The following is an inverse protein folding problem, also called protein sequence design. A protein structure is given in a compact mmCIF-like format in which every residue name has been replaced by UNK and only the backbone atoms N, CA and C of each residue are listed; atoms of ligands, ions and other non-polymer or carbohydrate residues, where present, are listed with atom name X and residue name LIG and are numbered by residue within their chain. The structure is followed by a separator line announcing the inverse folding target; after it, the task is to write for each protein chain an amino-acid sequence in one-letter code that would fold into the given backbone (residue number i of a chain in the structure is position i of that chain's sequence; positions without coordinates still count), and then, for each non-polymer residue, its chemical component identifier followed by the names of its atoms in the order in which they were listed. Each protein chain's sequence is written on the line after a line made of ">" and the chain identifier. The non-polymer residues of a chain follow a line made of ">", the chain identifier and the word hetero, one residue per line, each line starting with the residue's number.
data_IF_703924241001
#
_entry.id   IF_703924241001
#
_cell.length_a   1.000
_cell.length_b   1.000
_cell.length_c   1.000
_cell.angle_alpha   90.00
_cell.angle_beta   90.00
_cell.angle_gamma   90.00
#
_symmetry.space_group_name_H-M   'P 1'
#
loop_
_entity.id
_entity.type
_entity.pdbx_description
1 polymer ?
#
# COMPACT_ATOMS: atom_id res chain seq x y z
N UNK A 1 -9.86 2.25 34.34
CA UNK A 1 -8.43 2.59 35.54
C UNK A 1 -7.43 3.26 34.35
N UNK A 2 -7.11 4.51 34.93
CA UNK A 2 -6.43 5.03 34.02
C UNK A 2 -5.21 5.26 34.46
N UNK A 3 -4.36 4.42 34.12
CA UNK A 3 -2.76 4.21 34.64
C UNK A 3 -1.84 5.41 34.14
N UNK A 4 -1.41 5.88 35.27
CA UNK A 4 -0.91 6.99 35.25
C UNK A 4 0.61 6.94 34.52
N UNK A 5 0.51 7.28 33.68
CA UNK A 5 2.01 7.60 32.37
C UNK A 5 3.36 8.25 33.45
N UNK A 6 2.97 8.75 34.46
CA UNK A 6 3.94 9.56 35.00
C UNK A 6 4.42 8.54 35.91
N UNK A 7 4.58 6.68 35.72
CA UNK A 7 5.67 5.75 36.50
C UNK A 7 6.20 5.20 35.67
N UNK A 8 5.80 4.91 34.73
CA UNK A 8 6.73 4.68 32.99
C UNK A 8 8.50 5.34 32.96
N UNK A 9 9.74 4.47 32.71
CA UNK A 9 10.66 5.17 32.51
C UNK A 9 10.59 5.19 30.71
N UNK A 10 11.81 6.53 30.43
CA UNK A 10 12.01 6.92 28.78
C UNK A 10 11.86 5.97 28.49
N UNK A 11 12.29 4.49 28.13
CA UNK A 11 12.02 3.71 27.52
C UNK A 11 11.13 3.00 27.36
N UNK A 12 10.36 2.58 28.39
CA UNK A 12 8.80 2.19 28.50
C UNK A 12 8.25 3.39 27.58
N UNK A 13 8.09 4.48 28.40
CA UNK A 13 7.28 5.29 27.35
C UNK A 13 7.43 5.51 26.13
N UNK A 14 8.57 5.32 25.05
CA UNK A 14 9.02 5.25 23.91
C UNK A 14 8.43 3.91 23.66
N UNK A 15 8.37 2.53 24.06
CA UNK A 15 8.01 1.43 23.95
C UNK A 15 6.34 1.36 23.49
N UNK A 16 5.49 2.07 24.79
CA UNK A 16 4.26 2.29 24.77
C UNK A 16 3.86 3.49 23.23
N UNK A 17 4.58 4.58 22.96
CA UNK A 17 4.00 5.16 21.79
C UNK A 17 4.25 4.66 20.70
N UNK A 18 5.40 3.52 20.11
CA UNK A 18 5.48 2.57 19.15
C UNK A 18 4.62 1.73 19.28
N UNK A 19 3.80 1.51 20.25
CA UNK A 19 3.18 0.13 20.12
C UNK A 19 1.65 0.55 19.65
N UNK A 20 1.23 1.79 20.38
CA UNK A 20 0.17 2.74 19.74
C UNK A 20 -0.01 3.04 18.97
N UNK A 21 1.05 3.36 18.33
CA UNK A 21 1.56 4.06 16.78
C UNK A 21 1.14 2.77 16.12
N UNK A 22 1.70 1.44 16.21
CA UNK A 22 1.20 0.39 15.37
C UNK A 22 0.34 -0.28 15.61
N UNK A 23 -0.71 -0.17 16.78
CA UNK A 23 -2.08 -0.09 16.60
C UNK A 23 -3.53 0.58 16.03
N UNK A 24 -2.70 2.14 15.98
CA UNK A 24 -3.54 2.63 14.94
C UNK A 24 -3.01 2.61 13.63
N UNK A 25 -2.26 2.53 13.09
CA UNK A 25 -1.68 1.68 11.72
C UNK A 25 -2.23 0.31 11.23
N UNK A 26 -2.80 -0.68 12.31
CA UNK A 26 -3.50 -1.81 11.99
C UNK A 26 -4.88 -1.13 11.90
N UNK A 27 -5.23 -0.78 12.36
CA UNK A 27 -6.59 -0.08 12.41
C UNK A 27 -7.34 0.92 11.11
N UNK A 28 -6.20 1.05 10.91
CA UNK A 28 -6.04 2.16 9.61
C UNK A 28 -5.71 1.42 8.44
N UNK A 29 -5.05 0.10 8.21
CA UNK A 29 -4.97 -1.19 7.42
C UNK A 29 -6.34 -1.91 7.33
N UNK A 30 -6.97 -2.44 8.70
CA UNK A 30 -8.10 -3.01 8.60
C UNK A 30 -8.98 -2.32 7.85
N UNK A 31 -9.24 -1.30 7.69
CA UNK A 31 -10.49 -0.23 7.60
C UNK A 31 -10.34 -0.01 5.65
N UNK A 32 -8.65 0.33 5.36
CA UNK A 32 -8.85 0.36 4.08
C UNK A 32 -9.24 -0.95 3.44
N UNK A 33 -8.62 -2.54 4.24
CA UNK A 33 -9.14 -3.83 3.62
C UNK A 33 -10.43 -3.81 3.55
N UNK A 34 -11.60 -3.23 4.56
CA UNK A 34 -12.60 -3.40 4.13
C UNK A 34 -13.44 -2.61 3.55
N UNK A 35 -12.95 -1.26 3.02
CA UNK A 35 -13.11 -0.36 1.95
C UNK A 35 -12.42 -0.97 0.65
N UNK A 36 -12.04 -1.95 0.58
CA UNK A 36 -11.67 -2.35 -0.88
C UNK A 36 -10.53 -1.51 -1.18
N UNK A 37 -9.51 -1.08 -0.47
CA UNK A 37 -8.35 0.45 -0.64
C UNK A 37 -7.31 -1.19 -0.74
N UNK A 38 -6.49 -1.05 -1.96
CA UNK A 38 -4.54 -1.28 -1.65
C UNK A 38 -3.73 -0.11 -0.35
N UNK A 39 -3.33 -1.43 0.12
CA UNK A 39 -2.86 -0.24 1.00
C UNK A 39 -1.28 0.50 -0.08
N UNK A 40 -0.58 1.20 1.05
CA UNK A 40 0.21 2.59 0.01
C UNK A 40 1.47 1.40 -0.58
N UNK A 41 2.07 0.57 0.14
CA UNK A 41 2.70 -0.47 0.26
C UNK A 41 2.64 -1.79 -1.02
N UNK A 42 1.26 -1.79 -1.22
CA UNK A 42 1.06 -2.79 -2.63
C UNK A 42 0.98 -1.81 -3.67
N UNK A 43 0.52 -0.33 -3.58
CA UNK A 43 0.67 0.28 -4.62
C UNK A 43 1.64 0.55 -5.12
N UNK A 44 3.21 0.78 -4.59
CA UNK A 44 4.05 1.23 -4.58
C UNK A 44 5.09 -0.32 -5.57
N UNK A 45 4.58 -1.39 -5.02
CA UNK A 45 5.15 -2.16 -5.36
C UNK A 45 4.82 -2.65 -6.96
N UNK A 46 3.11 -2.64 -7.33
CA UNK A 46 2.59 -2.40 -8.42
C UNK A 46 3.19 -1.69 -9.44
N UNK A 47 3.76 -0.48 -8.97
CA UNK A 47 3.79 0.65 -9.67
C UNK A 47 5.15 0.08 -10.57
N UNK A 48 6.08 -0.24 -9.55
CA UNK A 48 7.55 -1.01 -9.77
C UNK A 48 7.12 -1.96 -10.79
N UNK A 49 6.28 -3.26 -10.68
CA UNK A 49 6.32 -4.16 -11.20
C UNK A 49 5.98 -3.78 -12.58
N UNK A 50 4.73 -2.78 -12.73
CA UNK A 50 4.57 -2.44 -13.93
C UNK A 50 5.51 -1.55 -14.75
N UNK A 51 6.46 -1.01 -14.50
CA UNK A 51 7.11 -0.30 -14.66
C UNK A 51 8.38 -1.38 -15.25
N UNK A 52 8.88 -2.30 -14.61
CA UNK A 52 9.34 -3.03 -14.60
C UNK A 52 9.07 -4.49 -15.87
N UNK A 53 7.71 -4.33 -16.08
CA UNK A 53 7.05 -5.03 -17.30
C UNK A 53 7.44 -4.13 -18.52
N UNK A 54 7.55 -3.34 -18.62
CA UNK A 54 7.82 -1.86 -19.99
C UNK A 54 9.06 -1.88 -19.43
N UNK A 55 9.95 -1.81 -19.26
CA UNK A 55 11.79 -1.94 -19.34
C UNK A 55 11.98 -3.09 -19.61
N UNK A 56 11.30 -4.27 -19.09
CA UNK A 56 11.38 -5.99 -19.72
C UNK A 56 11.33 -6.04 -21.22
N UNK A 57 10.26 -4.87 -22.09
CA UNK A 57 10.01 -5.45 -22.83
C UNK A 57 10.87 -4.21 -23.89
N UNK A 58 11.13 -3.41 -23.61
CA UNK A 58 12.26 -1.90 -24.48
C UNK A 58 13.40 -1.88 -23.07
N UNK A 59 14.06 -2.59 -23.01
CA UNK A 59 15.06 -2.82 -22.24
C UNK A 59 15.96 -1.08 -22.33
N UNK A 60 15.87 -0.08 -23.41
CA UNK A 60 16.77 0.85 -23.87
C UNK A 60 15.97 2.00 -23.04
N UNK A 61 14.97 1.76 -23.01
CA UNK A 61 13.44 2.94 -22.14
C UNK A 61 13.65 4.01 -23.40
N UNK A 62 13.64 3.48 -24.60
CA UNK A 62 14.21 4.54 -25.35
C UNK A 62 12.36 5.30 -25.73
N UNK A 63 10.98 4.33 -25.78
CA UNK A 63 10.11 4.61 -25.61
C UNK A 63 9.40 4.86 -24.30
N UNK A 64 9.18 6.41 -24.44
CA UNK A 64 8.22 6.83 -22.86
C UNK A 64 6.89 5.71 -22.97
N UNK A 65 6.65 5.64 -21.48
CA UNK A 65 5.35 4.90 -21.08
C UNK A 65 4.18 5.83 -20.86
N UNK A 66 2.98 5.26 -21.58
CA UNK A 66 2.41 6.24 -21.81
C UNK A 66 1.61 6.07 -20.67
N UNK A 67 0.91 7.11 -19.86
CA UNK A 67 0.63 7.27 -18.47
C UNK A 67 -0.77 6.31 -18.08
N UNK A 68 -1.32 6.26 -19.30
CA UNK A 68 -2.65 5.14 -18.99
C UNK A 68 -2.34 3.77 -19.61
N UNK A 69 -1.43 3.51 -20.07
CA UNK A 69 -0.68 2.02 -20.07
C UNK A 69 -0.15 1.79 -18.56
N UNK A 70 0.26 2.11 -18.47
CA UNK A 70 0.76 2.41 -16.74
C UNK A 70 -0.63 2.08 -15.92
N UNK A 71 -1.00 2.87 -15.86
CA UNK A 71 -2.12 2.82 -14.95
C UNK A 71 -2.76 1.43 -15.12
N UNK A 72 -3.25 1.26 -16.38
CA UNK A 72 -3.51 -0.49 -16.36
C UNK A 72 -2.62 -1.28 -16.39
N UNK A 73 -1.69 -1.57 -16.39
CA UNK A 73 -1.13 -2.36 -16.06
C UNK A 73 -0.80 -2.60 -14.65
N UNK A 74 -0.78 -1.46 -13.79
CA UNK A 74 -0.75 -1.20 -12.02
C UNK A 74 -2.30 -2.15 -11.87
N UNK A 75 -3.06 -1.58 -12.16
CA UNK A 75 -4.30 -2.38 -11.76
C UNK A 75 -4.41 -3.90 -12.19
N UNK A 76 -3.84 -4.18 -12.94
CA UNK A 76 -4.19 -5.62 -13.50
C UNK A 76 -2.66 -6.31 -12.46
N UNK A 77 -2.00 -5.83 -11.95
CA UNK A 77 -0.85 -6.36 -11.19
C UNK A 77 -1.69 -6.55 -9.65
N UNK A 78 -2.25 -5.50 -9.34
CA UNK A 78 -2.97 -5.32 -8.08
C UNK A 78 -4.06 -6.45 -8.24
N UNK A 79 -4.87 -6.45 -9.04
CA UNK A 79 -5.56 -7.54 -9.41
C UNK A 79 -5.11 -9.33 -9.14
N UNK A 80 -3.69 -9.89 -10.33
CA UNK A 80 -3.03 -10.55 -9.92
C UNK A 80 -2.94 -11.29 -8.31
N UNK A 81 -2.30 -10.08 -8.04
CA UNK A 81 -1.88 -10.72 -6.48
C UNK A 81 -3.00 -10.57 -5.76
N UNK A 82 -4.16 -9.67 -5.85
CA UNK A 82 -5.21 -10.48 -5.04
C UNK A 82 -6.10 -12.22 -5.49
N UNK A 83 -5.98 -12.56 -6.74
CA UNK A 83 -6.41 -13.78 -7.21
C UNK A 83 -5.27 -14.65 -6.56
N UNK A 84 -3.94 -14.35 -6.50
CA UNK A 84 -2.85 -15.04 -6.13
C UNK A 84 -3.32 -15.52 -4.40
N UNK A 85 -3.23 -14.47 -4.14
CA UNK A 85 -3.67 -14.32 -2.49
C UNK A 85 -4.87 -15.48 -2.11
N UNK A 86 -6.27 -15.21 -2.86
CA UNK A 86 -7.32 -16.45 -3.09
C UNK A 86 -6.85 -17.41 -3.25
N UNK A 87 -6.25 -17.83 -4.33
CA UNK A 87 -5.65 -19.42 -4.88
C UNK A 87 -4.63 -20.16 -3.72
N UNK A 88 -4.32 -19.02 -2.76
CA UNK A 88 -3.31 -19.67 -1.64
C UNK A 88 -4.03 -20.05 -0.42
N UNK A 89 -5.06 -19.75 -0.25
CA UNK A 89 -6.28 -19.68 0.50
C UNK A 89 -5.86 -18.63 1.58
N UNK A 90 -5.44 -17.39 1.39
CA UNK A 90 -4.90 -16.43 2.07
C UNK A 90 -6.02 -15.13 1.61
N UNK A 91 -6.09 -14.58 2.96
CA UNK A 91 -7.13 -13.78 3.36
C UNK A 91 -7.20 -12.82 1.90
N UNK A 92 -7.70 -12.71 0.60
CA UNK A 92 -7.92 -12.32 -0.60
C UNK A 92 -8.25 -10.72 -0.35
N UNK A 93 -7.61 -9.67 -0.13
CA UNK A 93 -8.37 -7.96 -0.27
C UNK A 93 -9.09 -8.20 -1.38
N UNK A 94 -10.66 -7.94 -1.40
CA UNK A 94 -11.64 -7.39 -2.49
C UNK A 94 -11.05 -6.31 -3.02
N UNK A 95 -10.85 -6.24 -4.12
CA UNK A 95 -10.43 -4.38 -4.43
C UNK A 95 -11.39 -3.89 -5.20
N UNK A 96 -11.95 -2.62 -5.05
CA UNK A 96 -12.65 -2.49 -5.93
C UNK A 96 -12.25 -1.15 -7.00
N UNK A 97 -12.72 -0.90 -7.67
CA UNK A 97 -12.12 0.16 -9.04
C UNK A 97 -12.20 1.26 -8.43
N UNK A 98 -13.01 1.94 -7.90
CA UNK A 98 -13.00 3.09 -6.96
C UNK A 98 -12.00 3.31 -6.30
N UNK A 99 -11.61 1.99 -5.38
CA UNK A 99 -10.62 1.77 -4.46
C UNK A 99 -9.24 2.28 -4.97
N UNK A 100 -8.96 1.19 -5.90
CA UNK A 100 -7.62 1.40 -6.54
C UNK A 100 -7.18 2.68 -6.99
N UNK A 101 -8.37 3.19 -7.82
CA UNK A 101 -7.80 4.64 -8.02
C UNK A 101 -7.76 5.42 -7.54
N UNK A 102 -8.38 5.62 -6.40
CA UNK A 102 -8.36 6.55 -4.81
C UNK A 102 -7.01 6.38 -4.47
N UNK A 103 -6.61 5.07 -4.38
CA UNK A 103 -5.27 4.75 -3.72
C UNK A 103 -4.27 4.95 -4.52
N UNK A 104 -3.99 5.19 -6.26
CA UNK A 104 -3.27 5.27 -6.68
C UNK A 104 -3.16 7.28 -7.26
N UNK A 105 -4.02 7.88 -7.17
CA UNK A 105 -4.51 8.88 -7.01
C UNK A 105 -3.56 9.53 -5.82
N UNK A 106 -3.93 9.05 -4.42
CA UNK A 106 -3.68 9.64 -3.01
C UNK A 106 -2.02 9.29 -3.30
N UNK A 107 -1.81 8.05 -3.64
CA UNK A 107 -0.01 7.95 -4.03
C UNK A 107 1.14 8.99 -5.23
N UNK A 108 0.17 9.31 -5.88
CA UNK A 108 0.76 10.28 -6.87
C UNK A 108 0.41 11.43 -6.73
N UNK A 109 -0.19 12.04 -6.17
CA UNK A 109 -0.04 13.14 -5.62
C UNK A 109 -0.12 13.68 -4.51
N UNK A 110 0.13 12.85 -3.61
CA UNK A 110 0.43 13.68 -2.26
C UNK A 110 2.31 13.38 -2.16
N UNK A 111 2.97 14.00 -2.27
CA UNK A 111 4.25 14.17 -2.18
C UNK A 111 4.77 13.46 -0.88
N UNK A 112 5.91 12.27 -1.12
CA UNK A 112 6.15 11.66 0.03
C UNK A 112 6.68 12.39 1.27
N UNK A 113 6.44 12.26 2.40
CA UNK A 113 7.27 12.63 3.70
C UNK A 113 8.26 12.26 3.39
N UNK A 114 9.21 13.96 3.32
CA UNK A 114 10.95 13.42 3.66
C UNK A 114 10.98 12.82 4.29
N UNK A 115 11.78 11.85 4.33
CA UNK A 115 12.37 10.65 5.68
C UNK A 115 12.96 11.33 5.92
#
# INVERSE_FOLDING_TARGET
>A
MRTKLTTLSQAERIAHERDLGRKRKSVERDRQREAGWPIAAMVDRAVVDAVRDFLSADPTGARAIPPEALMRTVALHLLRRSHRAYATGADAVSFTREGVQAALRDRLLTPAKAA
#
